data_IF_666044497491
#
_entry.id   IF_666044497491
#
_cell.length_a   1.000
_cell.length_b   1.000
_cell.length_c   1.000
_cell.angle_alpha   90.00
_cell.angle_beta   90.00
_cell.angle_gamma   90.00
#
_symmetry.space_group_name_H-M   'P 1'
#
loop_
_entity.id
_entity.type
_entity.pdbx_description
1 polymer ?
#
# COMPACT_ATOMS: atom_id res chain seq x y z
N UNK A 1 4.34 11.03 -9.93
CA UNK A 1 2.84 11.03 -10.31
C UNK A 1 2.35 9.92 -10.92
N UNK A 2 1.80 9.11 -10.01
CA UNK A 2 1.03 7.90 -11.18
C UNK A 2 0.28 8.49 -12.10
N UNK A 3 0.49 8.35 -13.70
CA UNK A 3 -0.44 8.58 -14.05
C UNK A 3 -2.03 8.05 -14.31
N UNK A 4 -2.72 8.74 -13.96
CA UNK A 4 -3.98 7.84 -14.50
C UNK A 4 -4.78 8.06 -16.34
N UNK A 5 -4.36 6.91 -17.21
CA UNK A 5 -5.21 6.98 -18.44
C UNK A 5 -6.38 6.18 -17.52
N UNK A 6 -8.13 6.81 -18.21
CA UNK A 6 -8.97 6.96 -18.81
C UNK A 6 -9.40 5.59 -19.41
N UNK A 7 -9.46 4.81 -18.94
CA UNK A 7 -9.56 3.33 -19.92
C UNK A 7 -8.30 2.38 -20.03
N UNK A 8 -7.17 2.62 -19.32
CA UNK A 8 -5.95 1.66 -19.46
C UNK A 8 -6.64 0.38 -18.47
N UNK A 9 -6.66 -0.30 -18.19
CA UNK A 9 -6.66 -1.79 -17.65
C UNK A 9 -5.20 -2.45 -17.65
N UNK A 10 -4.14 -1.95 -17.34
CA UNK A 10 -2.96 -2.28 -16.31
C UNK A 10 -3.17 -3.37 -15.15
N UNK A 11 -3.30 -4.37 -15.35
CA UNK A 11 -3.30 -5.37 -14.78
C UNK A 11 -4.49 -5.39 -13.40
N UNK A 12 -4.96 -6.39 -12.73
CA UNK A 12 -5.45 -6.03 -11.62
C UNK A 12 -5.08 -5.72 -10.71
N UNK A 13 -3.69 -5.90 -10.34
CA UNK A 13 -2.72 -5.38 -9.23
C UNK A 13 -1.91 -4.60 -9.26
N UNK A 14 -1.94 -3.19 -8.70
CA UNK A 14 -0.84 -2.23 -9.32
C UNK A 14 -0.99 -1.31 -7.90
N UNK A 15 0.30 -1.13 -7.54
CA UNK A 15 0.25 0.31 -6.63
C UNK A 15 1.40 1.17 -7.10
N UNK A 16 1.36 2.44 -6.91
CA UNK A 16 2.18 3.68 -7.54
C UNK A 16 3.61 3.44 -7.45
N UNK A 17 4.10 2.84 -6.61
CA UNK A 17 5.08 2.24 -6.50
C UNK A 17 5.30 1.06 -5.70
N UNK A 18 5.80 0.06 -6.33
CA UNK A 18 6.22 -1.58 -6.02
C UNK A 18 7.49 -2.36 -6.38
N UNK A 19 8.37 -2.50 -5.21
CA UNK A 19 9.51 -3.73 -5.77
C UNK A 19 8.83 -4.53 -5.27
N UNK A 20 8.92 -5.41 -6.45
CA UNK A 20 8.40 -7.37 -5.97
C UNK A 20 9.84 -7.76 -6.31
N UNK A 21 9.87 -8.81 -4.78
CA UNK A 21 11.07 -9.60 -4.53
C UNK A 21 12.43 -8.81 -4.29
N UNK A 22 12.23 -7.93 -4.10
CA UNK A 22 13.90 -6.77 -3.88
C UNK A 22 14.38 -7.42 -2.93
N UNK A 23 15.73 -7.03 -2.35
CA UNK A 23 16.35 -7.03 -1.31
C UNK A 23 16.54 -5.86 -1.25
N UNK A 24 16.69 -5.51 0.18
CA UNK A 24 17.21 -4.21 0.87
C UNK A 24 16.95 -2.53 -0.39
N UNK A 25 16.15 -2.57 -1.36
CA UNK A 25 15.40 -1.44 -1.45
C UNK A 25 15.34 -0.62 -0.89
N UNK A 26 15.91 0.90 -1.19
CA UNK A 26 15.01 1.81 -0.80
C UNK A 26 15.01 2.58 -1.69
N UNK A 27 13.45 3.23 -1.20
CA UNK A 27 12.79 4.31 -1.51
C UNK A 27 12.21 5.63 -0.63
N UNK A 28 13.27 6.60 -1.56
CA UNK A 28 12.90 7.63 -0.79
C UNK A 28 13.10 8.62 -1.92
N UNK A 29 11.88 10.27 -1.24
CA UNK A 29 11.80 11.37 -1.47
C UNK A 29 10.62 11.36 -2.70
N UNK A 30 9.86 10.41 -2.66
CA UNK A 30 8.77 9.78 -3.69
C UNK A 30 7.64 10.78 -3.29
N UNK A 31 6.64 10.91 -4.74
CA UNK A 31 5.54 11.33 -3.98
C UNK A 31 4.53 10.32 -4.78
N UNK A 32 3.81 9.63 -4.36
CA UNK A 32 2.50 9.00 -4.92
C UNK A 32 1.07 9.49 -4.79
N UNK A 33 -0.04 9.83 -5.57
CA UNK A 33 -0.92 10.77 -5.66
C UNK A 33 -1.83 9.99 -6.35
N UNK A 34 -3.48 9.80 -5.94
CA UNK A 34 -4.53 10.05 -6.55
C UNK A 34 -4.00 8.50 -7.45
N UNK A 35 -3.61 7.22 -6.79
CA UNK A 35 -3.34 5.87 -7.16
C UNK A 35 -4.91 5.58 -7.49
N UNK A 36 -5.43 4.76 -8.55
CA UNK A 36 -6.92 4.62 -8.56
C UNK A 36 -6.95 2.27 -8.41
N UNK A 37 -7.77 2.42 -7.49
CA UNK A 37 -8.07 1.18 -7.04
C UNK A 37 -8.28 -0.22 -8.20
N UNK A 38 -7.83 -0.91 -8.14
CA UNK A 38 -7.74 -1.90 -9.28
C UNK A 38 -7.06 -3.48 -8.65
N UNK A 39 -7.61 -3.81 -7.47
CA UNK A 39 -7.69 -4.42 -6.33
C UNK A 39 -6.82 -3.96 -5.44
N UNK A 40 -5.65 -3.79 -5.87
CA UNK A 40 -4.57 -2.81 -4.87
C UNK A 40 -4.65 -1.25 -4.56
N UNK A 41 -3.94 -0.42 -5.66
CA UNK A 41 -4.51 0.83 -5.78
C UNK A 41 -3.51 1.68 -4.44
N UNK A 42 -2.66 1.11 -3.85
CA UNK A 42 -1.86 1.88 -2.73
C UNK A 42 -0.78 2.30 -3.12
N UNK A 43 -0.27 3.47 -2.66
CA UNK A 43 0.74 4.59 -2.66
C UNK A 43 2.22 3.69 -2.73
N UNK A 44 2.08 2.45 -1.97
CA UNK A 44 3.46 2.05 -1.92
C UNK A 44 3.07 0.84 -1.57
N UNK A 45 4.23 -0.06 -1.71
CA UNK A 45 3.88 -1.60 -1.83
C UNK A 45 5.05 -2.54 -1.94
N UNK A 46 5.60 -3.20 -0.68
CA UNK A 46 6.44 -4.17 -0.56
C UNK A 46 6.34 -5.30 -0.64
N UNK A 47 6.09 -6.56 -1.85
CA UNK A 47 5.55 -7.22 -2.59
C UNK A 47 6.63 -8.73 -2.10
N UNK A 48 6.53 -9.47 -1.38
CA UNK A 48 7.69 -10.47 -1.18
C UNK A 48 9.07 -9.60 -0.88
N UNK A 49 8.99 -8.44 0.00
CA UNK A 49 10.21 -7.47 -0.09
C UNK A 49 11.15 -8.32 1.34
N UNK A 50 12.11 -8.36 0.94
CA UNK A 50 13.56 -8.41 2.29
C UNK A 50 14.10 -7.40 2.59
N UNK A 51 14.11 -6.44 3.55
CA UNK A 51 14.62 -5.08 4.12
C UNK A 51 14.16 -4.31 3.08
N UNK A 52 12.99 -4.02 2.72
CA UNK A 52 12.63 -2.82 1.66
C UNK A 52 12.22 -1.54 2.97
N UNK A 53 12.85 -0.16 2.34
CA UNK A 53 12.62 0.88 3.24
C UNK A 53 12.39 2.01 2.74
N UNK A 54 11.08 2.41 2.95
CA UNK A 54 10.37 3.65 2.36
C UNK A 54 10.59 4.32 3.45
N UNK A 55 11.23 6.01 3.24
CA UNK A 55 11.15 6.93 3.74
C UNK A 55 11.35 8.16 3.43
N UNK A 56 10.75 9.48 3.88
CA UNK A 56 11.01 10.59 3.50
C UNK A 56 9.96 10.79 2.10
N UNK A 57 9.03 9.77 2.63
CA UNK A 57 8.31 10.06 1.13
C UNK A 57 6.95 10.82 1.62
N UNK A 58 6.21 11.19 0.60
CA UNK A 58 4.59 11.61 0.32
C UNK A 58 3.48 10.50 -0.04
N UNK A 59 2.13 10.47 0.59
CA UNK A 59 1.09 9.80 -0.03
C UNK A 59 0.17 10.68 0.15
N UNK A 60 -0.55 10.56 -0.77
CA UNK A 60 -2.60 11.60 -0.84
C UNK A 60 -2.93 11.05 -1.77
N UNK A 61 -4.57 10.65 -1.13
CA UNK A 61 -5.77 10.37 -1.98
C UNK A 61 -5.98 8.88 -2.70
N UNK A 62 -4.81 8.20 -2.20
CA UNK A 62 -4.60 6.91 -3.07
C UNK A 62 -5.78 5.62 -2.64
N UNK A 63 -6.85 5.47 -3.67
CA UNK A 63 -7.83 4.74 -2.97
C UNK A 63 -7.53 3.52 -2.47
N UNK A 64 -6.71 2.37 -2.58
CA UNK A 64 -5.89 1.51 -1.90
C UNK A 64 -5.25 1.78 -0.72
N UNK A 65 -4.86 3.26 -0.36
CA UNK A 65 -4.76 3.29 1.04
C UNK A 65 -2.80 3.93 0.78
N UNK A 66 -2.37 3.55 2.10
CA UNK A 66 -0.92 4.23 1.54
C UNK A 66 0.30 3.34 1.85
N UNK A 67 0.18 2.41 2.69
CA UNK A 67 1.18 1.27 2.63
C UNK A 67 0.73 0.00 2.94
N UNK A 68 1.32 -0.90 1.81
CA UNK A 68 0.98 -2.78 1.93
C UNK A 68 2.36 -3.20 1.59
N UNK A 69 2.79 -4.21 2.95
CA UNK A 69 3.64 -5.40 2.72
C UNK A 69 3.10 -6.71 2.60
N UNK A 70 3.43 -7.16 1.64
CA UNK A 70 2.50 -8.12 1.75
C UNK A 70 3.22 -9.73 0.41
N UNK A 71 2.76 -10.83 0.37
CA UNK A 71 3.25 -11.77 -0.67
C UNK A 71 4.03 -12.64 0.86
N UNK A 72 4.66 -13.91 0.19
CA UNK A 72 5.07 -14.72 1.05
C UNK A 72 6.78 -14.15 1.12
N UNK A 73 7.52 -14.36 2.43
CA UNK A 73 8.58 -13.69 2.21
C UNK A 73 9.14 -12.12 2.88
N UNK A 74 8.27 -11.56 2.94
CA UNK A 74 7.44 -9.83 3.13
C UNK A 74 8.91 -9.93 4.45
N UNK A 75 9.35 -9.53 4.82
CA UNK A 75 10.35 -9.67 5.88
C UNK A 75 11.17 -8.25 5.95
N UNK A 76 11.25 -8.24 7.11
CA UNK A 76 12.33 -6.96 7.62
C UNK A 76 11.85 -5.45 7.07
N UNK A 77 10.81 -5.32 6.24
CA UNK A 77 10.52 -3.90 5.96
C UNK A 77 10.12 -2.87 6.76
N UNK A 78 10.52 -1.80 6.27
CA UNK A 78 10.48 -0.08 6.56
C UNK A 78 9.62 0.91 6.88
N UNK A 79 8.53 1.14 7.25
CA UNK A 79 8.46 2.53 6.53
C UNK A 79 8.19 3.39 7.76
N UNK A 80 9.19 4.67 7.51
CA UNK A 80 9.99 5.52 8.52
C UNK A 80 9.94 7.31 7.59
N UNK A 81 9.65 7.69 8.52
CA UNK A 81 9.63 9.31 8.61
C UNK A 81 8.79 9.77 7.00
N UNK A 82 7.79 8.89 7.01
CA UNK A 82 6.56 9.46 5.89
C UNK A 82 5.62 10.51 6.01
N UNK A 83 4.54 10.97 5.08
CA UNK A 83 3.80 11.43 5.78
C UNK A 83 2.54 11.03 4.15
N UNK A 84 1.55 10.56 5.52
CA UNK A 84 0.37 10.31 4.51
C UNK A 84 -0.76 11.05 4.63
N UNK A 85 -1.34 11.40 3.53
CA UNK A 85 -2.54 12.53 4.08
C UNK A 85 -3.63 12.65 2.93
N UNK A 86 -4.71 11.69 3.64
CA UNK A 86 -5.67 11.65 3.35
C UNK A 86 -6.56 10.25 2.46
N UNK A 87 -5.10 8.99 2.40
CA UNK A 87 -5.03 8.04 1.55
C UNK A 87 -6.91 7.29 1.81
N UNK A 88 -7.21 6.86 0.72
CA UNK A 88 -8.99 6.45 1.28
C UNK A 88 -9.10 5.03 1.29
N UNK A 89 -8.08 4.25 1.23
CA UNK A 89 -8.33 2.65 1.69
C UNK A 89 -7.88 1.96 2.88
N UNK A 90 -7.24 2.97 3.72
CA UNK A 90 -6.86 2.81 4.80
C UNK A 90 -5.40 2.76 5.00
N UNK A 91 -4.24 3.26 6.14
CA UNK A 91 -3.40 3.69 6.27
C UNK A 91 -2.06 2.85 5.74
N UNK A 92 -2.76 1.44 6.66
CA UNK A 92 -0.95 0.63 6.99
C UNK A 92 -1.94 -0.67 5.87
N UNK A 93 -1.19 -1.42 5.34
CA UNK A 93 -1.71 -3.14 5.40
C UNK A 93 -0.36 -4.29 5.62
N UNK A 94 -0.39 -4.54 6.80
CA UNK A 94 0.60 -5.32 7.07
C UNK A 94 0.64 -6.87 6.70
N UNK A 95 0.16 -7.01 5.71
CA UNK A 95 -0.10 -8.58 5.42
C UNK A 95 0.87 -9.38 5.07
N UNK A 96 0.97 -10.49 5.93
CA UNK A 96 2.42 -11.50 5.92
C UNK A 96 3.29 -11.33 6.41
N UNK A 97 3.49 -9.72 6.51
CA UNK A 97 5.05 -9.43 7.48
C UNK A 97 5.02 -9.65 8.59
N UNK A 98 5.49 -10.31 9.30
CA UNK A 98 6.08 -10.48 11.13
C UNK A 98 6.48 -9.67 11.64
N UNK A 99 7.13 -8.83 11.03
CA UNK A 99 8.38 -8.07 11.88
C UNK A 99 8.28 -6.37 10.75
N UNK A 100 7.14 -6.41 10.26
CA UNK A 100 7.45 -4.77 10.01
C UNK A 100 7.67 -3.63 10.78
N UNK A 101 8.45 -3.00 10.48
CA UNK A 101 8.92 -1.98 11.42
C UNK A 101 8.04 -0.44 11.11
N UNK A 102 7.19 0.50 11.63
CA UNK A 102 6.55 1.57 11.48
C UNK A 102 7.00 2.74 12.29
N UNK A 103 7.78 3.48 11.96
CA UNK A 103 8.12 4.36 12.99
C UNK A 103 8.29 5.95 12.70
N UNK A 104 8.20 6.91 13.20
CA UNK A 104 8.40 8.33 13.02
C UNK A 104 7.46 9.18 11.41
N UNK A 105 6.68 8.46 11.83
CA UNK A 105 5.45 8.57 10.27
C UNK A 105 4.50 9.51 10.49
N UNK A 106 3.88 10.40 9.70
CA UNK A 106 2.42 11.33 10.09
C UNK A 106 1.33 10.70 9.49
N UNK A 107 0.28 10.90 9.75
CA UNK A 107 -0.69 10.20 9.06
C UNK A 107 -1.74 10.99 9.01
N UNK A 108 -2.28 11.57 8.23
CA UNK A 108 -3.88 12.66 8.33
C UNK A 108 -4.61 11.36 7.83
N UNK A 109 -6.01 10.84 8.68
CA UNK A 109 -6.61 9.76 8.26
C UNK A 109 -8.23 10.75 8.37
N UNK A 110 -8.93 10.40 7.47
CA UNK A 110 -10.58 11.21 7.52
C UNK A 110 -11.06 10.03 8.73
N UNK A 111 -12.16 10.94 8.69
CA UNK A 111 -13.61 9.89 9.49
C UNK A 111 -13.99 8.58 8.89
N UNK A 112 -13.83 7.64 9.31
CA UNK A 112 -14.86 5.97 8.61
C UNK A 112 -13.63 5.26 7.67
N UNK A 113 -12.43 5.75 7.74
CA UNK A 113 -11.05 5.08 7.11
C UNK A 113 -9.90 4.20 8.06
N UNK A 114 -10.14 2.96 8.20
CA UNK A 114 -9.32 2.44 9.28
C UNK A 114 -7.68 2.73 8.96
N UNK A 115 -7.13 3.26 10.27
CA UNK A 115 -6.43 3.49 10.05
C UNK A 115 -5.07 2.09 10.12
N UNK A 116 -5.30 0.71 10.75
CA UNK A 116 -5.05 -0.09 9.75
C UNK A 116 -5.88 -0.80 9.49
N UNK A 117 -5.71 -1.97 8.27
CA UNK A 117 -6.38 -2.70 7.17
C UNK A 117 -5.99 -4.27 7.65
N UNK A 118 -6.05 -4.90 7.87
CA UNK A 118 -5.45 -6.51 8.19
C UNK A 118 -6.20 -6.82 6.74
N UNK A 119 -5.20 -6.88 5.85
CA UNK A 119 -5.86 -7.72 4.75
C UNK A 119 -5.22 -9.31 5.07
N UNK A 120 -6.33 -9.95 5.23
CA UNK A 120 -6.12 -11.31 5.17
C UNK A 120 -6.03 -11.94 4.14
N UNK A 121 -4.79 -12.99 3.80
CA UNK A 121 -4.58 -13.69 2.37
C UNK A 121 -6.38 -14.67 2.52
N UNK A 122 -6.76 -14.16 1.23
CA UNK A 122 -7.30 -15.25 0.55
C UNK A 122 -8.65 -14.86 1.44
N UNK A 123 -8.75 -14.17 2.66
CA UNK A 123 -9.80 -13.70 3.37
C UNK A 123 -10.84 -12.43 3.12
N UNK A 124 -10.06 -11.30 2.89
CA UNK A 124 -11.10 -9.82 2.99
C UNK A 124 -11.62 -9.58 1.45
N UNK A 125 -11.41 -10.23 0.56
CA UNK A 125 -11.84 -10.25 -0.96
C UNK A 125 -12.12 -10.98 -1.74
N UNK A 126 -13.45 -11.12 -1.95
CA UNK A 126 -13.56 -12.61 -3.25
C UNK A 126 -14.19 -11.50 -4.13
N UNK A 127 -13.30 -12.03 -5.85
CA UNK A 127 -13.03 -11.74 -6.90
C UNK A 127 -14.27 -11.53 -7.71
N UNK A 128 -15.85 -10.90 -7.23
CA UNK A 128 -16.85 -11.25 -7.94
C UNK A 128 -17.49 -9.55 -8.58
N UNK A 129 -17.02 -9.76 -9.96
CA UNK A 129 -17.47 -8.70 -10.39
C UNK A 129 -16.50 -7.29 -10.16
N UNK A 130 -15.36 -7.71 -10.36
CA UNK A 130 -14.31 -6.30 -10.03
C UNK A 130 -14.48 -5.63 -9.24
N UNK A 131 -15.36 -6.01 -7.56
CA UNK A 131 -15.59 -5.43 -6.65
C UNK A 131 -14.66 -6.00 -5.60
N UNK A 132 -13.69 -5.01 -4.96
CA UNK A 132 -13.81 -5.59 -3.63
C UNK A 132 -14.84 -5.22 -2.34
N UNK A 133 -15.09 -6.32 -1.98
CA UNK A 133 -16.20 -6.94 -0.79
C UNK A 133 -15.68 -7.03 0.16
N UNK A 134 -15.09 -6.18 1.52
CA UNK A 134 -15.00 -5.90 2.97
C UNK A 134 -15.69 -7.51 3.10
N UNK A 135 -14.73 -8.15 4.06
CA UNK A 135 -15.45 -8.87 4.67
C UNK A 135 -15.60 -8.49 6.10
N UNK A 136 -16.34 -8.65 6.80
CA UNK A 136 -17.25 -8.03 8.39
C UNK A 136 -15.97 -8.60 9.19
#
# INVERSE_FOLDING_TARGET
>A
RVYREPGNRMGKVAAAIWPWKCKDALLRCNEAVDTRLNQDGMAYDADSGDGTVYEHNYSRMNEGGCVMFCLEEAIHNTFRDNVSYDDLGGTISPSQNPDALLEHNTFYVRTGVPFVRTRMDGGNYTEKDDKIIPIP
#
